data_IF_231740870636
#
_entry.id   IF_231740870636
#
_cell.length_a   1.000
_cell.length_b   1.000
_cell.length_c   1.000
_cell.angle_alpha   90.00
_cell.angle_beta   90.00
_cell.angle_gamma   90.00
#
_symmetry.space_group_name_H-M   'P 1'
#
loop_
_entity.id
_entity.type
_entity.pdbx_description
1 polymer ?
#
# COMPACT_ATOMS: atom_id res chain seq x y z
N UNK A 1 38.96 40.02 26.98
CA UNK A 1 37.55 40.07 27.50
C UNK A 1 36.37 40.63 26.66
N UNK A 2 37.40 41.55 25.77
CA UNK A 2 35.91 42.10 24.70
C UNK A 2 36.38 41.60 23.33
N UNK A 3 37.15 40.57 23.36
CA UNK A 3 37.51 39.82 22.08
C UNK A 3 37.31 38.60 22.42
N UNK A 4 36.72 37.72 23.15
CA UNK A 4 36.26 36.44 23.08
C UNK A 4 34.74 36.67 23.35
N UNK A 5 33.96 37.97 23.93
CA UNK A 5 32.37 38.57 23.64
C UNK A 5 32.50 38.45 21.52
N UNK A 6 32.96 39.15 20.70
CA UNK A 6 32.79 39.15 19.65
C UNK A 6 33.25 37.87 18.66
N UNK A 7 33.92 37.00 19.33
CA UNK A 7 34.11 35.36 18.37
C UNK A 7 32.96 34.77 18.58
N UNK A 8 32.55 34.55 20.04
CA UNK A 8 30.78 34.46 20.27
C UNK A 8 29.71 35.01 20.01
N UNK A 9 29.78 35.90 19.91
CA UNK A 9 29.00 36.56 18.43
C UNK A 9 28.71 36.57 16.97
N UNK A 10 29.98 36.28 16.91
CA UNK A 10 30.36 36.06 15.49
C UNK A 10 29.90 34.17 14.81
N UNK A 11 30.02 33.48 15.70
CA UNK A 11 29.98 32.00 16.16
C UNK A 11 28.31 31.76 16.52
N UNK A 12 27.48 32.88 16.82
CA UNK A 12 25.69 32.86 16.76
C UNK A 12 25.46 32.68 15.79
N UNK A 13 25.72 34.04 14.85
CA UNK A 13 25.66 34.42 13.36
C UNK A 13 26.28 33.76 12.30
N UNK A 14 26.64 32.84 11.99
CA UNK A 14 27.03 31.95 11.07
C UNK A 14 26.99 30.68 11.43
N UNK A 15 26.17 30.31 12.49
CA UNK A 15 24.86 29.12 12.39
C UNK A 15 23.78 29.46 11.36
N UNK A 16 24.13 29.30 10.17
CA UNK A 16 22.90 29.76 9.08
C UNK A 16 21.92 28.34 9.99
N UNK A 17 20.99 28.92 10.17
CA UNK A 17 19.64 28.43 10.99
C UNK A 17 19.97 27.04 10.07
N UNK A 18 20.19 25.93 10.50
CA UNK A 18 19.73 24.41 10.25
C UNK A 18 18.70 23.80 9.81
N UNK A 19 17.54 24.72 8.91
CA UNK A 19 16.63 24.64 8.53
C UNK A 19 16.80 23.37 7.47
N UNK A 20 17.13 22.31 7.61
CA UNK A 20 17.06 21.11 7.18
C UNK A 20 16.29 20.14 8.05
N UNK A 21 14.84 20.66 8.45
CA UNK A 21 13.76 19.51 8.00
C UNK A 21 12.24 20.24 7.67
N UNK A 22 11.64 20.08 6.48
CA UNK A 22 10.30 19.23 5.95
C UNK A 22 9.97 19.39 4.75
N UNK A 23 10.80 17.94 3.83
CA UNK A 23 9.71 18.19 2.87
C UNK A 23 8.13 17.49 3.64
N UNK A 24 7.71 18.75 3.80
CA UNK A 24 6.14 18.73 4.12
C UNK A 24 5.86 18.83 2.46
N UNK A 25 4.93 18.01 2.28
CA UNK A 25 4.21 18.06 0.94
C UNK A 25 3.66 18.95 1.15
N UNK A 26 3.90 20.05 0.05
CA UNK A 26 3.16 21.18 -0.27
C UNK A 26 1.70 21.02 -0.45
N UNK A 27 0.84 20.88 0.31
CA UNK A 27 -0.70 20.95 -0.46
C UNK A 27 -0.85 22.19 -1.23
N UNK A 28 -0.10 21.91 -2.60
CA UNK A 28 -1.11 22.46 -3.71
C UNK A 28 -2.44 22.10 -3.08
N UNK A 29 -2.94 23.98 -3.08
CA UNK A 29 -4.74 23.98 -2.47
C UNK A 29 -5.18 22.73 -4.11
N UNK A 30 -6.16 22.23 -3.13
CA UNK A 30 -7.42 21.37 -4.20
C UNK A 30 -7.59 21.83 -5.37
N UNK A 31 -7.83 22.90 -5.61
CA UNK A 31 -8.23 24.01 -6.57
C UNK A 31 -7.32 23.87 -7.82
N UNK A 32 -5.79 23.96 -7.54
CA UNK A 32 -4.74 23.65 -8.45
C UNK A 32 -4.43 22.43 -9.14
N UNK A 33 -4.68 21.63 -7.99
CA UNK A 33 -5.01 20.05 -8.48
C UNK A 33 -5.75 20.12 -9.88
N UNK A 34 -7.11 20.65 -9.15
CA UNK A 34 -8.32 20.40 -10.49
C UNK A 34 -7.52 21.28 -11.66
N UNK A 35 -7.29 22.28 -11.87
CA UNK A 35 -7.12 22.80 -12.77
C UNK A 35 -5.76 22.02 -13.51
N UNK A 36 -5.41 21.18 -12.75
CA UNK A 36 -3.92 20.06 -13.47
C UNK A 36 -5.18 18.90 -13.62
N UNK A 37 -5.75 18.98 -13.46
CA UNK A 37 -7.32 18.09 -14.19
C UNK A 37 -7.16 16.81 -13.28
N UNK A 38 -6.69 16.68 -11.98
CA UNK A 38 -6.97 15.93 -11.24
C UNK A 38 -7.89 15.59 -9.78
N UNK A 39 -8.23 14.96 -9.41
CA UNK A 39 -9.26 14.44 -8.40
C UNK A 39 -8.48 15.18 -7.37
N UNK A 40 -10.16 15.75 -6.42
CA UNK A 40 -9.30 16.51 -5.17
C UNK A 40 -9.40 14.93 -4.00
N UNK A 41 -9.58 13.30 -4.58
CA UNK A 41 -9.43 12.75 -3.96
C UNK A 41 -8.48 11.41 -4.31
N UNK A 42 -7.69 12.16 -4.96
CA UNK A 42 -6.21 10.88 -5.39
C UNK A 42 -5.70 10.66 -4.62
N UNK A 43 -5.50 9.38 -5.16
CA UNK A 43 -4.72 8.60 -4.79
C UNK A 43 -3.34 8.10 -4.57
N UNK A 44 -1.89 8.34 -3.92
CA UNK A 44 -0.50 8.34 -4.40
C UNK A 44 -0.18 6.33 -4.97
N UNK A 45 -1.20 5.79 -4.65
CA UNK A 45 -0.99 4.73 -5.69
C UNK A 45 -1.14 4.57 -6.83
N UNK A 46 -2.13 5.12 -7.90
CA UNK A 46 -2.50 5.71 -8.66
C UNK A 46 -1.38 6.71 -9.26
N UNK A 47 -0.73 7.32 -8.79
CA UNK A 47 0.21 8.08 -9.44
C UNK A 47 1.51 7.29 -9.44
N UNK A 48 1.82 6.08 -8.96
CA UNK A 48 3.16 5.18 -9.03
C UNK A 48 3.18 4.20 -9.81
N UNK A 49 1.45 3.94 -10.82
CA UNK A 49 0.84 3.36 -12.01
C UNK A 49 0.91 4.50 -13.70
N UNK A 50 0.68 5.64 -13.31
CA UNK A 50 1.26 6.79 -13.99
C UNK A 50 3.18 6.28 -14.94
N UNK A 51 3.82 6.06 -14.30
CA UNK A 51 4.87 5.60 -14.86
C UNK A 51 5.06 4.97 -15.97
N UNK A 52 4.12 3.37 -15.77
CA UNK A 52 3.96 2.32 -16.69
C UNK A 52 3.34 3.00 -17.79
N UNK A 53 2.43 4.00 -18.23
CA UNK A 53 2.04 4.27 -19.23
C UNK A 53 2.66 5.23 -19.80
N UNK A 54 3.83 5.72 -19.76
CA UNK A 54 4.70 6.70 -20.06
C UNK A 54 4.31 8.32 -19.66
N UNK A 55 3.61 8.21 -18.66
CA UNK A 55 3.22 9.80 -18.34
C UNK A 55 3.55 10.33 -17.49
N UNK A 56 5.32 9.82 -17.31
CA UNK A 56 6.34 10.37 -16.30
C UNK A 56 6.36 11.62 -16.33
N UNK A 57 5.75 12.69 -17.36
CA UNK A 57 5.77 13.95 -17.10
C UNK A 57 4.75 13.91 -15.89
N UNK A 58 3.61 13.68 -15.51
CA UNK A 58 2.35 13.98 -15.36
C UNK A 58 2.91 13.56 -13.19
N UNK A 59 3.93 12.56 -13.62
CA UNK A 59 4.48 12.13 -11.73
C UNK A 59 4.28 13.20 -10.89
N UNK A 60 5.57 14.05 -10.99
CA UNK A 60 5.79 15.22 -9.91
C UNK A 60 4.30 15.92 -9.67
N UNK A 61 3.39 16.23 -10.41
CA UNK A 61 2.35 17.03 -10.38
C UNK A 61 1.25 16.18 -9.91
N UNK A 62 1.17 14.88 -10.04
CA UNK A 62 0.51 13.84 -9.34
C UNK A 62 0.75 13.59 -7.68
N UNK A 63 1.77 13.41 -7.26
CA UNK A 63 2.65 13.32 -6.01
C UNK A 63 2.25 14.54 -5.34
N UNK A 64 2.19 15.70 -5.77
CA UNK A 64 1.64 17.16 -4.90
C UNK A 64 0.27 16.79 -4.83
N UNK A 65 -0.50 16.16 -5.70
CA UNK A 65 -2.61 16.18 -5.29
C UNK A 65 -2.66 15.19 -4.65
N UNK A 66 -2.21 13.52 -4.17
CA UNK A 66 -2.68 12.80 -3.75
C UNK A 66 -2.68 12.66 -2.26
N UNK A 67 -3.46 12.19 -1.40
CA UNK A 67 -3.65 11.54 -0.48
C UNK A 67 -3.07 10.29 -0.40
N UNK A 68 -2.29 10.22 1.07
CA UNK A 68 -1.51 9.09 1.20
C UNK A 68 -2.73 7.91 2.01
N UNK A 69 -2.98 6.72 1.35
CA UNK A 69 -3.91 6.08 1.29
C UNK A 69 -3.39 5.44 3.37
N UNK A 70 -4.13 5.88 4.29
CA UNK A 70 -4.16 4.74 5.59
C UNK A 70 -4.41 3.45 4.88
N UNK A 71 -3.63 2.44 5.27
CA UNK A 71 -3.56 1.13 4.45
C UNK A 71 -3.91 0.98 3.38
N UNK A 72 -3.31 1.12 2.20
CA UNK A 72 -2.39 -0.07 1.53
C UNK A 72 -2.78 -1.13 2.05
N UNK A 73 -3.51 -2.01 2.32
CA UNK A 73 -3.49 -3.28 2.01
C UNK A 73 -2.59 -3.68 1.43
N UNK A 74 -1.43 -3.74 1.86
CA UNK A 74 -0.12 -4.59 1.27
C UNK A 74 -0.31 -6.04 1.65
N UNK A 75 -0.88 -6.77 0.02
CA UNK A 75 -1.31 -7.53 -0.65
C UNK A 75 -1.01 -8.17 0.49
N UNK A 76 -1.78 -8.92 1.04
CA UNK A 76 -0.58 -10.17 2.52
C UNK A 76 -1.04 -11.20 1.46
N UNK A 77 0.26 -11.43 1.08
CA UNK A 77 1.09 -12.72 0.01
C UNK A 77 1.19 -13.44 0.98
N UNK A 78 0.32 -14.99 0.68
CA UNK A 78 0.62 -15.94 1.63
C UNK A 78 1.22 -16.72 1.05
N UNK A 79 2.40 -17.68 1.72
CA UNK A 79 3.38 -18.74 1.12
C UNK A 79 2.74 -20.05 0.43
N UNK A 80 1.48 -19.85 0.99
CA UNK A 80 0.73 -21.37 0.17
C UNK A 80 -0.86 -21.19 0.54
N UNK A 81 -1.45 -22.12 -0.18
CA UNK A 81 -3.20 -22.51 -0.01
C UNK A 81 -3.40 -23.69 0.36
N UNK A 82 -3.88 -24.41 1.12
CA UNK A 82 -4.67 -25.82 1.27
C UNK A 82 -5.89 -25.61 1.17
N UNK A 83 -6.38 -26.53 0.12
CA UNK A 83 -8.18 -26.53 0.12
C UNK A 83 -8.75 -28.39 0.36
N UNK A 84 -9.40 -27.46 1.54
CA UNK A 84 -10.34 -28.97 1.94
C UNK A 84 -11.29 -29.46 1.65
N UNK A 85 -11.62 -30.38 0.53
CA UNK A 85 -12.69 -30.36 0.01
C UNK A 85 -12.90 -32.11 0.67
N UNK A 86 -14.20 -32.27 1.07
CA UNK A 86 -14.93 -33.31 1.48
C UNK A 86 -15.87 -34.04 -0.01
N UNK A 87 -14.87 -35.12 -0.33
CA UNK A 87 -15.70 -35.17 -1.82
C UNK A 87 -16.81 -36.45 -0.59
N UNK A 88 -17.57 -36.01 -1.00
CA UNK A 88 -18.85 -36.44 -0.12
C UNK A 88 -20.08 -37.20 -1.34
N UNK A 89 -19.47 -38.41 -2.36
CA UNK A 89 -20.73 -39.44 -2.45
C UNK A 89 -22.10 -39.57 -2.79
N UNK A 90 -23.64 -39.06 -2.45
CA UNK A 90 -24.55 -39.29 -2.58
C UNK A 90 -24.90 -39.84 -1.14
N UNK A 91 -24.89 -38.27 -0.05
CA UNK A 91 -25.94 -38.75 0.74
C UNK A 91 -26.10 -37.42 1.72
N UNK A 92 -26.85 -36.87 1.98
CA UNK A 92 -27.01 -35.54 2.29
C UNK A 92 -26.70 -36.07 3.98
N UNK A 93 -25.75 -36.44 4.93
CA UNK A 93 -25.55 -36.05 6.27
C UNK A 93 -24.21 -35.20 6.88
N UNK A 94 -25.09 -34.18 6.63
CA UNK A 94 -24.07 -32.96 7.36
C UNK A 94 -22.62 -32.79 6.57
N UNK A 95 -22.61 -32.64 5.50
CA UNK A 95 -21.37 -32.23 5.00
C UNK A 95 -20.39 -31.29 5.73
N UNK A 96 -19.05 -30.83 5.83
CA UNK A 96 -18.54 -30.02 6.13
C UNK A 96 -18.44 -28.89 5.67
N UNK A 97 -18.76 -27.86 5.38
CA UNK A 97 -18.61 -26.76 4.32
C UNK A 97 -17.07 -26.80 3.38
N UNK A 98 -16.89 -26.92 2.41
CA UNK A 98 -15.35 -26.39 1.89
C UNK A 98 -14.42 -25.33 2.55
N UNK A 99 -13.75 -25.55 3.06
CA UNK A 99 -12.42 -24.64 3.48
C UNK A 99 -11.51 -24.40 3.08
N UNK A 100 -10.58 -23.11 2.45
CA UNK A 100 -9.25 -22.85 2.16
C UNK A 100 -8.99 -22.02 3.10
N UNK A 101 -7.45 -22.60 3.43
CA UNK A 101 -6.60 -22.36 4.56
C UNK A 101 -5.83 -21.97 4.00
N UNK A 102 -5.18 -20.88 4.21
CA UNK A 102 -4.30 -19.57 3.76
C UNK A 102 -2.65 -20.16 4.47
N UNK A 103 -1.47 -20.18 4.51
CA UNK A 103 -0.83 -20.39 5.39
C UNK A 103 0.22 -19.03 5.25
N UNK A 104 0.79 -18.75 5.99
CA UNK A 104 2.24 -18.44 6.54
C UNK A 104 3.20 -18.62 5.83
N UNK A 105 4.72 -18.04 5.73
CA UNK A 105 5.79 -18.16 5.35
C UNK A 105 6.61 -19.46 6.44
N UNK A 106 5.68 -19.52 7.42
CA UNK A 106 6.49 -20.98 8.36
C UNK A 106 5.51 -21.71 8.27
N UNK A 107 4.47 -22.24 7.45
CA UNK A 107 3.40 -23.08 6.99
C UNK A 107 2.70 -23.13 8.02
N UNK A 108 2.34 -22.03 8.79
CA UNK A 108 1.28 -22.42 10.10
C UNK A 108 -0.25 -21.78 8.72
N UNK A 109 -1.12 -22.37 9.69
CA UNK A 109 -2.81 -21.54 9.01
C UNK A 109 -2.72 -19.91 9.90
N UNK A 110 -2.54 -19.18 8.69
CA UNK A 110 -2.49 -17.54 8.79
C UNK A 110 -4.10 -17.00 8.46
N UNK A 111 -5.01 -18.41 7.94
CA UNK A 111 -6.37 -17.32 7.73
C UNK A 111 -6.92 -18.87 7.14
N UNK A 112 -8.38 -19.02 7.52
CA UNK A 112 -9.47 -19.96 7.10
C UNK A 112 -10.80 -19.04 6.46
N UNK A 113 -10.84 -19.42 5.45
CA UNK A 113 -12.48 -19.17 5.16
C UNK A 113 -13.26 -20.46 4.07
N UNK A 114 -14.63 -19.69 3.99
CA UNK A 114 -15.83 -20.81 3.66
C UNK A 114 -15.65 -20.10 2.33
N UNK A 115 -15.62 -21.21 1.56
CA UNK A 115 -15.64 -20.97 0.07
C UNK A 115 -16.82 -21.41 -0.85
N UNK A 116 -17.71 -22.19 0.00
CA UNK A 116 -18.64 -22.84 0.06
C UNK A 116 -20.18 -22.34 -1.40
N UNK A 117 -19.80 -20.83 -1.95
CA UNK A 117 -20.69 -20.24 -2.69
C UNK A 117 -19.41 -19.89 -4.20
N UNK A 118 -18.60 -20.33 -3.73
CA UNK A 118 -17.34 -19.81 -4.75
C UNK A 118 -17.37 -20.96 -5.96
N UNK A 119 -16.97 -20.78 -7.35
CA UNK A 119 -16.49 -21.20 -8.57
C UNK A 119 -15.22 -21.26 -8.35
N UNK A 120 -14.86 -22.16 -9.48
CA UNK A 120 -13.54 -22.97 -9.64
C UNK A 120 -12.49 -21.89 -10.41
N UNK A 121 -13.06 -20.43 -11.11
CA UNK A 121 -13.09 -19.59 -11.25
C UNK A 121 -12.34 -18.07 -10.24
N UNK A 122 -13.36 -18.25 -9.62
CA UNK A 122 -12.92 -17.06 -8.33
C UNK A 122 -12.03 -17.54 -7.31
N UNK A 123 -11.76 -18.82 -7.23
CA UNK A 123 -10.83 -19.65 -6.34
C UNK A 123 -9.40 -19.24 -6.68
N UNK A 124 -9.55 -19.41 -8.40
CA UNK A 124 -8.06 -19.52 -8.98
C UNK A 124 -7.62 -17.98 -9.10
N UNK A 125 -8.71 -16.52 -9.35
CA UNK A 125 -8.48 -15.73 -9.84
C UNK A 125 -7.76 -15.15 -7.98
N UNK A 126 -8.72 -15.04 -6.75
CA UNK A 126 -8.64 -14.46 -5.72
C UNK A 126 -6.86 -15.34 -4.95
N UNK A 127 -6.58 -16.78 -5.36
CA UNK A 127 -5.55 -17.19 -5.09
C UNK A 127 -4.51 -16.65 -5.84
N UNK A 128 -4.78 -16.27 -6.90
CA UNK A 128 -3.83 -15.99 -8.07
C UNK A 128 -3.09 -14.42 -7.33
N UNK A 129 -4.13 -13.27 -6.28
CA UNK A 129 -3.99 -12.51 -6.40
C UNK A 129 -3.24 -12.49 -4.56
N UNK A 130 -3.52 -13.40 -3.91
CA UNK A 130 -2.97 -13.22 -2.99
C UNK A 130 -2.27 -14.41 -2.38
N UNK A 131 -1.32 -15.06 -3.53
CA UNK A 131 -0.35 -16.10 -3.34
C UNK A 131 0.85 -15.21 -3.77
N UNK A 132 1.99 -15.34 -2.90
CA UNK A 132 3.81 -15.11 -3.89
C UNK A 132 3.97 -15.76 -4.94
N UNK A 133 4.31 -15.54 -5.97
CA UNK A 133 4.51 -15.82 -7.10
C UNK A 133 6.34 -16.20 -7.02
N UNK A 134 6.13 -17.21 -6.51
CA UNK A 134 7.70 -18.00 -6.15
C UNK A 134 8.08 -18.23 -8.22
#
# INVERSE_FOLDING_TARGET
>A
PLVLLCILSVLLLSFPSALQLSAYGADLSSEACRELGFSSNLLCSSCDLLGEFSLTKLQPDCGQCCQQEAQMEVRKLYAGAILEVFQGELSYVRGSDPVLKLLDDNGNIAEELSILKWNTDSVEEFLSEKLDRI
#
